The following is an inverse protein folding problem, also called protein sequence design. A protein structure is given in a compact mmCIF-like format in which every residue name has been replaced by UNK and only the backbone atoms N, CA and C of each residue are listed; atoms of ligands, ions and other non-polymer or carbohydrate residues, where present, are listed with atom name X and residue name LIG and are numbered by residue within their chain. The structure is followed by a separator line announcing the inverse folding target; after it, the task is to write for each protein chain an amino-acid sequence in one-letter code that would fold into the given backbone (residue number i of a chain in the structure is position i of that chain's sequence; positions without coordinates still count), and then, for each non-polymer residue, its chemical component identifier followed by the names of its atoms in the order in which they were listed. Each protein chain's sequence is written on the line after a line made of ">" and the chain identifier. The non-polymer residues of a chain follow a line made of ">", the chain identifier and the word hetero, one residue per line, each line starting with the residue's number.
data_IF_051499361463
#
_entry.id   IF_051499361463
#
_cell.length_a   1.000
_cell.length_b   1.000
_cell.length_c   1.000
_cell.angle_alpha   90.00
_cell.angle_beta   90.00
_cell.angle_gamma   90.00
#
_symmetry.space_group_name_H-M   'P 1'
#
loop_
_entity.id
_entity.type
_entity.pdbx_description
1 polymer ?
#
# COMPACT_ATOMS: atom_id res chain seq x y z
N UNK A 1 -9.26 77.38 57.89
CA UNK A 1 -10.32 77.05 57.20
C UNK A 1 -10.03 75.69 55.85
N UNK A 2 -11.16 74.67 55.88
CA UNK A 2 -10.76 73.05 55.26
C UNK A 2 -10.61 73.39 54.12
N UNK A 3 -9.24 72.48 53.15
CA UNK A 3 -9.29 71.95 51.70
C UNK A 3 -9.05 70.34 52.13
N UNK A 4 -10.54 69.93 51.95
CA UNK A 4 -10.23 68.37 51.40
C UNK A 4 -10.43 68.38 50.19
N UNK A 5 -9.65 67.50 49.72
CA UNK A 5 -10.22 65.74 49.35
C UNK A 5 -9.29 65.04 48.40
N UNK A 6 -9.25 63.59 48.58
CA UNK A 6 -8.94 62.51 47.64
C UNK A 6 -7.91 62.58 47.37
N UNK A 7 -6.79 61.52 47.40
CA UNK A 7 -6.05 60.62 46.91
C UNK A 7 -6.90 59.73 46.45
N UNK A 8 -6.78 59.30 45.74
CA UNK A 8 -7.39 58.31 45.03
C UNK A 8 -6.59 56.62 45.45
N UNK A 9 -6.69 56.08 46.30
CA UNK A 9 -6.16 54.53 46.69
C UNK A 9 -6.25 53.70 45.24
N UNK A 10 -5.41 52.54 45.14
CA UNK A 10 -5.57 51.65 44.48
C UNK A 10 -6.55 50.85 43.77
N UNK A 11 -6.84 50.53 42.84
CA UNK A 11 -6.68 48.88 42.35
C UNK A 11 -6.48 48.77 41.32
N UNK A 12 -4.83 48.12 40.97
CA UNK A 12 -4.43 47.14 39.84
C UNK A 12 -4.61 46.14 40.37
N UNK A 13 -5.96 45.34 39.39
CA UNK A 13 -5.71 43.97 39.52
C UNK A 13 -4.46 43.28 38.48
N UNK A 14 -3.93 42.66 39.53
CA UNK A 14 -2.71 41.66 38.27
C UNK A 14 -3.68 40.67 37.77
N UNK A 15 -3.97 40.35 36.74
CA UNK A 15 -5.02 39.12 36.21
C UNK A 15 -3.43 38.08 35.59
N UNK A 16 -2.99 37.14 36.59
CA UNK A 16 -2.28 36.23 36.65
C UNK A 16 -2.63 35.15 35.49
N UNK A 17 -2.89 35.23 34.43
CA UNK A 17 -2.40 34.32 33.40
C UNK A 17 -1.74 33.41 33.52
N UNK A 18 -2.38 32.32 33.88
CA UNK A 18 -1.86 31.19 34.00
C UNK A 18 -1.55 30.97 32.67
N UNK A 19 -0.41 30.45 31.52
CA UNK A 19 -0.16 30.26 30.63
C UNK A 19 -0.59 28.71 30.38
N UNK A 20 -2.22 28.25 29.87
CA UNK A 20 -2.43 26.80 29.55
C UNK A 20 -1.21 26.33 28.66
N UNK A 21 -0.48 25.57 29.51
CA UNK A 21 0.25 24.63 28.47
C UNK A 21 -1.23 23.47 28.05
N UNK A 22 -0.99 23.97 27.19
CA UNK A 22 -2.04 23.04 26.18
C UNK A 22 -0.80 22.05 25.74
N UNK A 23 -0.81 21.33 26.05
CA UNK A 23 -0.21 19.82 25.30
C UNK A 23 -0.54 19.95 23.54
N UNK A 24 0.52 20.48 22.94
CA UNK A 24 0.79 20.60 21.95
C UNK A 24 0.69 18.70 21.50
N UNK A 25 -0.23 17.86 21.58
CA UNK A 25 -0.60 16.50 20.52
C UNK A 25 0.57 16.25 19.38
N UNK A 26 1.89 15.78 19.71
CA UNK A 26 2.62 15.89 18.55
C UNK A 26 2.14 15.23 17.33
N UNK A 27 1.71 15.68 16.33
CA UNK A 27 1.31 14.70 15.51
C UNK A 27 2.27 14.20 14.84
N UNK A 28 2.35 12.81 15.13
CA UNK A 28 2.94 11.85 13.77
C UNK A 28 3.03 11.56 13.38
N UNK A 29 3.22 11.50 11.92
CA UNK A 29 2.73 10.84 10.55
C UNK A 29 3.93 9.69 10.06
N UNK A 30 3.22 8.59 9.82
CA UNK A 30 4.20 7.53 9.83
C UNK A 30 4.22 7.35 8.04
N UNK A 31 4.75 7.83 7.22
CA UNK A 31 4.35 7.88 5.97
C UNK A 31 5.28 6.82 5.15
N UNK A 32 4.06 5.67 4.39
CA UNK A 32 5.04 4.58 3.90
C UNK A 32 4.55 4.59 2.20
N UNK A 33 5.13 3.86 1.41
CA UNK A 33 4.75 3.43 -0.15
C UNK A 33 5.22 2.04 0.10
N UNK A 34 4.60 1.99 -1.55
CA UNK A 34 4.73 0.12 -2.46
C UNK A 34 3.94 -0.33 -2.45
N UNK A 35 3.89 -1.52 -2.04
CA UNK A 35 2.68 -2.79 -3.08
C UNK A 35 1.09 -2.22 -3.55
N UNK A 36 1.02 -2.44 -3.94
CA UNK A 36 -0.49 -2.04 -4.48
C UNK A 36 -1.18 -2.82 -3.89
N UNK A 37 -0.86 -4.64 -4.18
CA UNK A 37 -1.62 -5.55 -4.32
C UNK A 37 -2.61 -5.14 -2.49
N UNK A 38 -1.90 -4.78 -1.32
CA UNK A 38 -2.46 -5.00 -0.20
C UNK A 38 -3.19 -3.81 -0.03
N UNK A 39 -2.93 -2.63 -0.63
CA UNK A 39 -2.92 -1.50 -0.77
C UNK A 39 -4.41 -0.89 0.61
N UNK A 40 -5.88 -1.21 -0.83
CA UNK A 40 -6.78 -1.45 0.14
C UNK A 40 -6.81 -2.00 1.99
N UNK A 41 -6.22 -2.72 2.50
CA UNK A 41 -5.74 -3.69 3.59
C UNK A 41 -4.81 -2.36 4.24
N UNK A 42 -4.23 -1.65 3.75
CA UNK A 42 -3.37 -1.02 4.59
C UNK A 42 -3.80 0.08 4.89
N UNK A 43 -4.79 0.68 3.56
CA UNK A 43 -5.65 2.20 3.95
C UNK A 43 -6.73 1.74 5.08
N UNK A 44 -7.29 0.77 4.73
CA UNK A 44 -8.39 0.41 5.94
C UNK A 44 -7.93 0.35 7.51
N UNK A 45 -6.57 -0.37 7.66
CA UNK A 45 -5.86 -0.74 8.72
C UNK A 45 -5.37 0.43 9.35
N UNK A 46 -4.85 1.57 8.72
CA UNK A 46 -4.91 3.13 9.22
C UNK A 46 -4.89 3.87 9.58
N UNK A 47 -6.81 3.92 8.96
CA UNK A 47 -7.69 4.86 9.18
C UNK A 47 -8.30 3.70 10.58
N UNK A 48 -8.32 2.70 10.74
CA UNK A 48 -8.54 2.11 11.97
C UNK A 48 -7.90 2.26 13.04
N UNK A 49 -6.63 2.63 12.74
CA UNK A 49 -4.99 2.98 14.11
C UNK A 49 -5.38 4.45 14.28
N UNK A 50 -5.45 4.99 13.39
CA UNK A 50 -5.89 6.44 13.68
C UNK A 50 -6.76 6.81 14.31
N UNK A 51 -7.86 5.88 14.30
CA UNK A 51 -9.54 6.80 15.06
C UNK A 51 -9.51 6.10 16.68
N UNK A 52 -8.66 5.14 16.93
CA UNK A 52 -8.38 4.30 18.67
C UNK A 52 -6.80 5.43 18.57
N UNK A 53 -5.62 6.22 18.32
CA UNK A 53 -4.68 6.71 18.76
C UNK A 53 -4.92 7.59 17.95
N UNK A 54 -5.23 9.02 19.32
CA UNK A 54 -5.02 10.44 18.63
C UNK A 54 -3.37 10.47 18.45
N UNK A 55 -3.23 11.85 17.60
CA UNK A 55 -2.07 11.77 17.11
C UNK A 55 -1.21 11.33 16.43
N UNK A 56 -1.63 10.00 15.94
CA UNK A 56 -1.33 9.33 14.80
C UNK A 56 -1.52 9.20 13.95
N UNK A 57 -1.08 9.56 12.62
CA UNK A 57 -1.47 9.07 11.14
C UNK A 57 -0.48 8.20 10.29
N UNK A 58 -1.03 7.67 9.87
CA UNK A 58 -0.27 6.54 8.63
C UNK A 58 -0.99 6.24 7.68
N UNK A 59 0.26 6.97 6.78
CA UNK A 59 0.20 6.96 5.35
C UNK A 59 0.57 5.93 4.45
N UNK A 60 0.06 5.54 3.27
CA UNK A 60 0.57 4.52 2.49
C UNK A 60 0.67 5.36 0.91
N UNK A 61 1.54 5.13 0.12
CA UNK A 61 1.27 5.70 -0.97
C UNK A 61 1.32 4.98 -2.08
N UNK A 62 0.74 4.33 -3.23
CA UNK A 62 0.58 3.23 -3.69
C UNK A 62 1.25 3.53 -5.10
N UNK A 63 3.18 3.01 -5.13
CA UNK A 63 4.03 3.21 -5.80
C UNK A 63 4.49 2.01 -6.63
N UNK A 64 3.97 1.02 -6.29
CA UNK A 64 4.64 -0.88 -6.22
C UNK A 64 5.94 -1.29 -5.67
N UNK A 65 5.55 -2.32 -5.08
CA UNK A 65 6.85 -3.03 -4.84
C UNK A 65 8.22 -2.76 -5.03
N UNK A 66 8.45 -2.77 -6.08
CA UNK A 66 9.88 -2.59 -6.87
C UNK A 66 10.28 -0.75 -6.36
N UNK A 67 9.25 0.10 -6.09
CA UNK A 67 9.31 1.50 -6.14
C UNK A 67 9.30 1.39 -4.10
N UNK A 68 8.74 0.90 -3.49
CA UNK A 68 8.92 1.27 -2.11
C UNK A 68 10.32 0.51 -1.39
N UNK A 69 10.56 -0.77 -2.56
CA UNK A 69 12.05 -1.22 -2.05
C UNK A 69 12.90 0.05 -2.18
N UNK A 70 13.25 0.67 -3.16
CA UNK A 70 13.64 1.28 -3.97
C UNK A 70 14.11 2.39 -2.62
N UNK A 71 12.55 3.11 -2.42
CA UNK A 71 12.69 4.64 -1.69
C UNK A 71 13.48 4.29 0.00
N UNK A 72 12.97 3.38 0.44
CA UNK A 72 13.22 2.79 1.86
C UNK A 72 14.63 2.58 2.04
N UNK A 73 15.69 2.34 1.26
CA UNK A 73 16.96 2.03 1.04
C UNK A 73 17.74 3.68 0.82
N UNK A 74 17.07 4.15 0.40
CA UNK A 74 18.07 5.08 -0.27
C UNK A 74 16.66 6.66 -0.37
N UNK A 75 17.05 7.78 0.14
CA UNK A 75 15.89 9.03 -0.07
C UNK A 75 16.44 9.71 -1.17
N UNK A 76 17.57 9.36 -1.58
CA UNK A 76 17.99 9.69 -2.60
C UNK A 76 17.75 9.51 -4.38
N UNK A 77 17.75 8.27 -3.98
CA UNK A 77 17.52 6.96 -5.41
C UNK A 77 16.58 7.87 -5.82
N UNK A 78 16.32 7.56 -7.04
CA UNK A 78 15.38 7.73 -8.56
C UNK A 78 14.79 6.45 -8.51
N UNK A 79 13.50 6.19 -7.99
CA UNK A 79 12.54 4.97 -8.42
C UNK A 79 11.31 5.44 -8.92
N UNK A 80 11.26 4.64 -10.65
CA UNK A 80 10.15 4.92 -10.99
C UNK A 80 9.18 5.73 -11.40
N UNK A 81 9.88 6.80 -11.90
CA UNK A 81 9.35 7.94 -11.71
C UNK A 81 8.42 8.65 -10.95
N UNK A 82 8.41 8.57 -9.08
CA UNK A 82 7.99 9.19 -7.69
C UNK A 82 8.98 9.70 -7.49
N UNK A 83 8.76 11.23 -6.79
CA UNK A 83 9.79 12.38 -6.34
C UNK A 83 11.16 12.37 -6.07
N UNK A 84 12.18 12.55 -6.21
CA UNK A 84 13.53 12.55 -5.72
C UNK A 84 13.38 13.19 -4.44
N UNK A 85 13.50 12.42 -3.28
CA UNK A 85 13.37 13.21 -1.83
C UNK A 85 12.30 12.87 -1.12
N UNK A 86 11.52 11.89 -1.84
CA UNK A 86 10.43 11.46 -1.15
C UNK A 86 10.64 10.35 0.36
N UNK A 87 10.53 11.02 1.57
CA UNK A 87 11.24 10.38 2.42
C UNK A 87 9.56 9.26 2.99
N UNK A 88 9.98 7.92 3.44
CA UNK A 88 9.07 7.63 3.89
C UNK A 88 10.04 6.57 4.91
N UNK A 89 9.42 5.91 5.93
CA UNK A 89 9.26 5.29 7.25
C UNK A 89 8.81 3.88 7.25
N UNK A 90 8.12 3.16 6.08
CA UNK A 90 8.05 1.90 6.29
C UNK A 90 7.96 1.85 4.65
N UNK A 91 8.10 0.36 4.07
CA UNK A 91 7.30 0.10 2.67
C UNK A 91 7.03 -1.40 2.59
N UNK A 92 5.63 -1.26 1.57
CA UNK A 92 5.06 -2.10 1.77
C UNK A 92 5.51 -3.07 0.36
N UNK A 93 5.94 -4.41 0.59
CA UNK A 93 6.60 -5.23 -0.59
C UNK A 93 5.88 -7.02 -1.03
N UNK A 94 5.79 -7.36 -1.76
CA UNK A 94 5.38 -8.95 -1.95
C UNK A 94 6.45 -9.34 -2.45
N UNK A 95 7.38 -8.85 -2.76
CA UNK A 95 8.88 -9.34 -3.25
C UNK A 95 9.74 -9.26 -2.13
N UNK A 96 10.70 -10.35 -1.46
CA UNK A 96 11.91 -10.01 -0.60
C UNK A 96 13.08 -9.08 -1.17
N UNK A 97 13.53 -8.70 -0.11
CA UNK A 97 14.75 -8.23 -0.34
C UNK A 97 16.24 -9.50 -0.95
N UNK A 98 17.02 -9.38 -1.59
CA UNK A 98 18.23 -10.37 -1.84
C UNK A 98 19.29 -9.93 -0.72
N UNK A 99 19.94 -10.82 -0.44
CA UNK A 99 21.48 -11.12 0.20
C UNK A 99 22.33 -9.75 0.22
N UNK A 100 22.43 -9.55 -0.79
CA UNK A 100 23.04 -8.62 -1.44
C UNK A 100 22.65 -6.95 -0.74
N UNK A 101 21.37 -7.20 -1.06
CA UNK A 101 20.58 -5.76 -1.11
C UNK A 101 20.73 -5.80 0.88
N UNK A 102 20.23 -6.53 1.74
CA UNK A 102 20.63 -6.37 3.42
C UNK A 102 21.99 -6.28 3.79
N UNK A 103 22.98 -7.13 3.20
CA UNK A 103 24.27 -6.71 3.11
C UNK A 103 24.57 -5.20 3.53
N UNK A 104 24.52 -4.66 2.21
CA UNK A 104 24.19 -2.84 2.28
C UNK A 104 22.78 -2.32 2.91
N UNK A 105 21.94 -2.81 3.31
CA UNK A 105 21.25 -2.28 4.47
C UNK A 105 21.02 -3.09 6.00
N UNK A 106 22.15 -3.20 6.67
CA UNK A 106 22.15 -4.17 7.62
C UNK A 106 20.93 -3.92 8.73
N UNK A 107 20.31 -2.81 8.76
CA UNK A 107 19.02 -1.91 9.83
C UNK A 107 17.98 -2.55 8.70
N UNK A 108 17.86 -2.24 7.57
CA UNK A 108 16.47 -3.18 7.23
C UNK A 108 16.06 -4.41 7.60
N UNK A 109 14.67 -4.33 7.90
CA UNK A 109 13.93 -5.43 7.84
C UNK A 109 12.86 -5.52 7.37
N UNK A 110 12.13 -6.95 7.29
CA UNK A 110 10.73 -7.02 6.58
C UNK A 110 10.02 -8.19 7.52
N UNK A 111 8.76 -8.16 8.24
CA UNK A 111 7.91 -8.49 8.92
C UNK A 111 6.86 -8.67 7.74
N UNK A 112 6.50 -10.05 8.28
CA UNK A 112 5.27 -10.32 7.10
C UNK A 112 3.86 -10.10 8.04
N UNK A 113 2.99 -9.42 7.28
CA UNK A 113 1.99 -8.29 7.39
C UNK A 113 0.54 -8.90 7.24
N UNK A 114 0.73 -9.70 6.27
CA UNK A 114 -0.80 -10.38 5.50
C UNK A 114 -0.35 -11.05 4.23
N UNK A 115 -0.71 -12.65 3.97
CA UNK A 115 -1.06 -13.37 3.25
C UNK A 115 -1.82 -12.96 2.01
N UNK A 116 -1.75 -12.96 1.04
CA UNK A 116 -2.26 -12.66 -0.25
C UNK A 116 -2.26 -13.33 -1.45
N UNK A 117 -3.43 -14.14 -1.76
CA UNK A 117 -3.28 -14.95 -2.86
C UNK A 117 -3.56 -13.94 -4.69
N UNK A 118 -2.66 -14.27 -5.59
CA UNK A 118 -3.05 -14.01 -7.06
C UNK A 118 -3.96 -14.66 -7.64
N UNK A 119 -4.75 -14.32 -8.50
CA UNK A 119 -5.55 -15.06 -9.34
C UNK A 119 -5.28 -14.61 -10.88
N UNK A 120 -5.31 -15.64 -11.87
CA UNK A 120 -5.31 -15.24 -13.32
C UNK A 120 -6.74 -14.60 -13.33
N UNK A 121 -7.02 -13.57 -14.43
CA UNK A 121 -8.01 -13.26 -14.59
C UNK A 121 -8.29 -13.32 -15.76
N UNK A 122 -9.00 -13.47 -17.02
CA UNK A 122 -9.40 -13.53 -18.84
C UNK A 122 -10.60 -12.38 -18.64
N UNK A 123 -11.08 -12.12 -19.99
CA UNK A 123 -12.04 -11.73 -20.98
C UNK A 123 -11.99 -12.34 -21.77
N UNK A 124 -13.05 -13.19 -21.59
CA UNK A 124 -13.48 -14.18 -23.21
C UNK A 124 -15.29 -13.71 -23.01
N UNK A 125 -15.43 -13.39 -23.80
CA UNK A 125 -16.71 -12.95 -23.95
C UNK A 125 -17.48 -13.97 -24.64
N UNK A 126 -18.83 -14.11 -23.68
CA UNK A 126 -19.54 -14.97 -23.79
C UNK A 126 -20.00 -16.17 -22.88
N UNK A 127 -18.49 -15.84 -21.68
CA UNK A 127 -18.48 -16.34 -20.50
C UNK A 127 -19.38 -15.58 -19.43
N UNK A 128 -20.36 -16.16 -18.96
CA UNK A 128 -20.74 -16.08 -17.42
C UNK A 128 -19.74 -15.34 -16.72
N UNK A 129 -20.10 -14.96 -15.09
CA UNK A 129 -19.22 -14.86 -14.09
C UNK A 129 -18.97 -16.55 -13.44
N UNK A 130 -20.05 -16.96 -13.19
CA UNK A 130 -19.73 -18.16 -12.67
C UNK A 130 -18.33 -19.73 -14.23
N UNK A 131 -19.11 -19.14 -15.15
CA UNK A 131 -17.73 -19.92 -16.40
C UNK A 131 -16.22 -19.44 -16.00
N UNK A 132 -16.56 -18.04 -15.69
CA UNK A 132 -15.10 -17.53 -15.64
C UNK A 132 -14.64 -18.32 -13.85
N UNK A 133 -15.18 -18.23 -13.38
CA UNK A 133 -14.72 -19.20 -12.13
C UNK A 133 -14.83 -19.99 -12.38
N UNK A 134 -14.85 -20.99 -12.81
CA UNK A 134 -14.73 -22.29 -13.04
C UNK A 134 -14.20 -22.62 -14.09
N UNK A 135 -13.50 -21.58 -14.70
CA UNK A 135 -12.03 -21.69 -16.10
C UNK A 135 -11.07 -22.50 -15.41
N UNK A 136 -10.53 -23.55 -15.36
CA UNK A 136 -9.18 -24.27 -15.26
C UNK A 136 -8.11 -23.65 -15.78
N UNK A 137 -7.02 -23.35 -15.43
CA UNK A 137 -5.77 -23.12 -16.18
C UNK A 137 -4.61 -23.75 -15.20
N UNK A 138 -3.94 -24.92 -15.57
CA UNK A 138 -3.05 -25.37 -15.00
C UNK A 138 -1.79 -24.65 -15.09
N UNK A 139 -0.69 -25.42 -14.37
CA UNK A 139 0.57 -24.56 -14.58
C UNK A 139 1.01 -24.39 -15.77
N UNK A 140 0.84 -25.38 -16.73
CA UNK A 140 1.89 -25.70 -17.83
C UNK A 140 1.35 -24.80 -18.92
N UNK A 141 -0.58 -24.63 -19.09
CA UNK A 141 -1.14 -23.64 -19.20
C UNK A 141 -0.61 -22.36 -19.79
N UNK A 142 -1.26 -22.23 -18.08
CA UNK A 142 -0.98 -20.98 -17.42
C UNK A 142 0.56 -20.34 -18.20
N UNK A 143 1.37 -20.82 -17.92
CA UNK A 143 3.04 -20.51 -18.27
C UNK A 143 3.23 -20.12 -19.73
N UNK A 144 2.42 -21.44 -20.66
CA UNK A 144 1.94 -21.32 -21.87
C UNK A 144 1.73 -20.02 -22.65
N UNK A 145 0.53 -19.34 -21.71
CA UNK A 145 -0.27 -18.25 -22.33
C UNK A 145 0.51 -16.93 -22.01
N UNK A 146 0.99 -17.27 -20.97
CA UNK A 146 2.48 -15.93 -20.97
C UNK A 146 3.46 -15.72 -21.47
N UNK A 147 4.21 -16.89 -21.92
CA UNK A 147 5.25 -16.98 -23.08
C UNK A 147 4.90 -16.39 -24.37
N UNK A 148 3.37 -17.38 -24.64
CA UNK A 148 2.58 -16.74 -26.26
C UNK A 148 3.96 -16.80 -27.15
N UNK A 149 3.96 -16.47 -28.38
CA UNK A 149 4.90 -16.37 -29.24
C UNK A 149 6.04 -16.66 -28.88
N UNK A 150 6.74 -15.96 -27.62
CA UNK A 150 8.13 -16.30 -27.09
C UNK A 150 8.60 -17.54 -27.21
N UNK A 151 7.60 -18.43 -26.98
CA UNK A 151 8.22 -19.73 -26.18
C UNK A 151 7.64 -20.77 -27.80
N UNK A 152 8.56 -21.85 -27.82
CA UNK A 152 8.31 -22.90 -28.93
C UNK A 152 6.78 -23.49 -28.49
N UNK A 153 6.34 -23.11 -27.67
CA UNK A 153 5.42 -24.27 -27.07
C UNK A 153 4.06 -23.35 -26.41
N UNK A 154 4.09 -21.72 -27.18
CA UNK A 154 3.39 -21.23 -26.59
C UNK A 154 2.01 -20.78 -26.67
N UNK A 155 0.75 -20.58 -25.79
CA UNK A 155 -0.79 -20.81 -26.57
C UNK A 155 -0.80 -18.88 -26.73
N UNK A 156 -1.82 -19.26 -27.83
CA UNK A 156 -1.90 -17.73 -28.40
C UNK A 156 -3.59 -17.63 -28.57
N UNK A 157 -3.92 -18.68 -28.11
CA UNK A 157 -5.62 -18.80 -28.41
C UNK A 157 -6.29 -19.56 -27.43
N UNK A 158 -7.88 -19.38 -26.91
CA UNK A 158 -8.03 -19.87 -25.91
C UNK A 158 -9.21 -21.74 -26.24
N UNK A 159 -8.64 -21.82 -27.49
CA UNK A 159 -8.84 -23.30 -27.46
C UNK A 159 -8.21 -24.28 -27.91
N UNK A 160 -7.33 -23.58 -27.63
CA UNK A 160 -6.17 -24.57 -27.41
C UNK A 160 -5.94 -26.44 -26.21
N UNK A 161 -5.95 -26.97 -27.06
CA UNK A 161 -6.20 -28.44 -27.33
C UNK A 161 -6.03 -28.30 -25.41
N UNK A 162 -4.51 -28.10 -25.07
CA UNK A 162 -4.18 -27.89 -23.31
C UNK A 162 -5.11 -27.19 -22.41
N UNK A 163 -5.81 -26.13 -22.52
CA UNK A 163 -6.91 -25.37 -21.93
C UNK A 163 -8.05 -25.80 -22.40
N UNK A 164 -8.36 -27.09 -23.72
CA UNK A 164 -10.04 -27.43 -23.98
C UNK A 164 -9.64 -29.03 -22.71
N UNK A 165 -8.42 -29.41 -22.91
CA UNK A 165 -8.41 -30.62 -21.63
C UNK A 165 -8.65 -30.33 -20.38
N UNK A 166 -8.75 -29.27 -19.63
CA UNK A 166 -8.96 -29.06 -18.31
C UNK A 166 -9.98 -28.20 -18.05
N UNK A 167 -10.80 -27.94 -19.60
CA UNK A 167 -12.04 -27.53 -19.57
C UNK A 167 -13.40 -28.13 -20.35
N UNK A 168 -13.97 -29.56 -19.79
CA UNK A 168 -14.31 -30.35 -21.15
C UNK A 168 -15.44 -29.86 -21.38
N UNK A 169 -16.74 -29.16 -19.81
CA UNK A 169 -18.14 -28.56 -20.00
C UNK A 169 -17.89 -27.18 -20.84
N UNK A 170 -16.87 -26.43 -20.63
CA UNK A 170 -16.70 -25.31 -21.87
C UNK A 170 -16.51 -25.20 -23.19
N UNK A 171 -15.75 -26.30 -23.44
CA UNK A 171 -15.69 -26.68 -24.78
C UNK A 171 -16.92 -27.20 -25.26
N UNK A 172 -17.62 -28.40 -24.23
CA UNK A 172 -18.28 -29.18 -25.25
C UNK A 172 -20.10 -28.14 -25.22
N UNK A 173 -20.03 -26.47 -24.54
CA UNK A 173 -20.94 -25.71 -24.75
C UNK A 173 -20.21 -24.79 -25.68
N UNK A 174 -19.09 -24.71 -26.91
CA UNK A 174 -18.51 -23.70 -27.99
C UNK A 174 -17.96 -22.50 -26.85
N UNK A 175 -17.67 -22.57 -25.90
CA UNK A 175 -17.31 -21.20 -24.92
C UNK A 175 -15.67 -21.17 -24.75
N UNK A 176 -14.88 -22.62 -25.35
CA UNK A 176 -13.66 -22.06 -25.68
C UNK A 176 -13.59 -22.76 -27.00
#
# INVERSE_FOLDING_TARGET
>A
LLSARIRSKLMRFLVLTMPFYGNAETQLTLRGAGATLPQKLYVAAAKAYSSVTPGVNVEIIPTGSGNGKCLIKNISASCGGFENGLVIDWAASDATFSDEEYAQFPDLQVYPVTASAIVPVSNLPGLSATEHAGLVLDTEALAAIFCSSKCTHGITHWDDPRIVLTNPVLNARGLL
#
